data_IF_080597332371
#
_entry.id   IF_080597332371
#
_cell.length_a   1.000
_cell.length_b   1.000
_cell.length_c   1.000
_cell.angle_alpha   90.00
_cell.angle_beta   90.00
_cell.angle_gamma   90.00
#
_symmetry.space_group_name_H-M   'P 1'
#
loop_
_entity.id
_entity.type
_entity.pdbx_description
1 polymer ?
#
# COMPACT_ATOMS: atom_id res chain seq x y z
N UNK A 1 38.07 5.45 18.11
CA UNK A 1 37.14 6.35 17.62
C UNK A 1 36.35 6.32 16.16
N UNK A 2 37.47 5.19 15.16
CA UNK A 2 36.84 5.16 13.84
C UNK A 2 35.69 4.60 13.85
N UNK A 3 35.73 3.25 14.57
CA UNK A 3 34.17 2.21 14.55
C UNK A 3 33.59 2.65 14.91
N UNK A 4 33.47 3.14 15.83
CA UNK A 4 32.16 3.62 16.57
C UNK A 4 30.96 4.60 15.52
N UNK A 5 31.03 5.45 14.98
CA UNK A 5 30.49 5.79 13.63
C UNK A 5 30.10 4.46 13.11
N UNK A 6 30.70 3.50 12.33
CA UNK A 6 30.22 2.72 11.68
C UNK A 6 29.34 2.09 12.36
N UNK A 7 29.06 1.75 13.65
CA UNK A 7 28.14 0.61 14.11
C UNK A 7 27.15 1.89 14.34
N UNK A 8 26.60 2.64 14.55
CA UNK A 8 25.66 3.71 14.64
C UNK A 8 25.71 3.85 13.58
N UNK A 9 25.76 3.71 12.43
CA UNK A 9 25.18 4.02 10.72
C UNK A 9 24.19 2.28 10.25
N UNK A 10 24.99 1.43 10.64
CA UNK A 10 24.43 -0.23 11.24
C UNK A 10 23.29 -0.44 11.83
N UNK A 11 23.40 0.20 13.34
CA UNK A 11 22.12 0.08 13.71
C UNK A 11 20.82 1.26 13.08
N UNK A 12 21.47 2.25 12.51
CA UNK A 12 20.06 2.96 12.04
C UNK A 12 19.78 2.87 10.85
N UNK A 13 20.21 1.74 10.15
CA UNK A 13 19.34 0.87 8.80
C UNK A 13 18.78 -0.19 9.50
N UNK A 14 18.54 -0.68 10.85
CA UNK A 14 17.80 -1.44 11.18
C UNK A 14 16.75 -0.99 11.88
N UNK A 15 16.91 0.58 11.88
CA UNK A 15 15.34 1.02 12.52
C UNK A 15 14.49 1.37 11.15
N UNK A 16 14.84 1.51 10.15
CA UNK A 16 14.21 1.92 8.51
C UNK A 16 13.18 0.76 8.14
N UNK A 17 13.46 -0.47 8.96
CA UNK A 17 12.58 -1.52 8.42
C UNK A 17 11.47 -1.87 8.33
N UNK A 18 10.26 -0.78 9.58
CA UNK A 18 9.32 -1.03 10.09
C UNK A 18 8.45 -0.28 9.17
N UNK A 19 7.75 -0.81 8.06
CA UNK A 19 6.80 0.14 7.31
C UNK A 19 5.59 -1.96 6.84
N UNK A 20 5.41 -1.88 8.63
CA UNK A 20 4.15 -2.92 8.45
C UNK A 20 3.10 -2.31 8.28
N UNK A 21 1.94 -2.74 7.97
CA UNK A 21 0.40 -2.60 7.77
C UNK A 21 0.09 -2.52 9.91
N UNK A 22 -0.29 -1.40 9.92
CA UNK A 22 -1.01 -0.75 11.44
C UNK A 22 -1.67 -1.86 12.06
N UNK A 23 -3.00 -2.16 11.48
CA UNK A 23 -3.71 -3.47 11.85
C UNK A 23 -3.62 -4.40 10.92
N UNK A 24 -3.04 -5.66 11.70
CA UNK A 24 -3.80 -7.19 10.87
C UNK A 24 -5.17 -7.57 11.18
N UNK A 25 -5.65 -6.98 11.60
CA UNK A 25 -7.04 -7.63 12.41
C UNK A 25 -8.14 -6.56 13.11
N UNK A 26 -9.13 -6.61 11.93
CA UNK A 26 -10.39 -5.33 12.65
C UNK A 26 -11.81 -5.64 11.79
N UNK A 27 -12.40 -4.61 11.88
CA UNK A 27 -13.98 -4.88 11.63
C UNK A 27 -13.80 -4.29 9.99
N UNK A 28 -14.42 -4.88 8.53
CA UNK A 28 -14.27 -4.11 7.34
C UNK A 28 -15.22 -2.94 7.82
N UNK A 29 -14.67 -1.64 7.85
CA UNK A 29 -15.76 -0.55 7.48
C UNK A 29 -15.93 -0.15 6.68
N UNK A 30 -15.05 -0.64 4.97
CA UNK A 30 -15.32 -0.02 3.79
C UNK A 30 -15.47 -1.38 3.00
N UNK A 31 -15.53 -1.59 1.65
CA UNK A 31 -15.30 -2.09 0.17
C UNK A 31 -15.32 -1.44 -0.94
N UNK A 32 -14.20 -1.42 -1.61
CA UNK A 32 -14.09 -0.87 -2.90
C UNK A 32 -13.85 -1.54 -4.04
N UNK A 33 -14.39 -1.52 -4.99
CA UNK A 33 -14.11 -2.28 -6.22
C UNK A 33 -13.55 -1.48 -7.14
N UNK A 34 -12.55 -1.37 -7.41
CA UNK A 34 -11.16 -0.81 -8.45
C UNK A 34 -11.45 -1.49 -9.86
N UNK A 35 -12.39 -0.83 -10.99
CA UNK A 35 -11.92 -2.24 -12.06
C UNK A 35 -10.85 -1.69 -12.65
N UNK A 36 -10.37 -2.59 -13.81
CA UNK A 36 -9.01 -2.51 -14.24
C UNK A 36 -9.41 -0.50 -15.66
N UNK A 37 -8.56 -0.11 -15.54
CA UNK A 37 -8.13 0.67 -16.66
C UNK A 37 -7.07 1.24 -17.02
N UNK A 38 -6.52 1.71 -18.29
CA UNK A 38 -5.44 2.53 -18.68
C UNK A 38 -5.59 3.73 -18.80
N UNK A 39 -4.37 4.16 -17.80
CA UNK A 39 -4.26 5.68 -17.89
C UNK A 39 -2.62 6.14 -18.49
N UNK A 40 -3.22 7.01 -19.62
CA UNK A 40 -1.91 7.86 -20.65
C UNK A 40 -1.26 8.64 -19.65
N UNK A 41 0.26 8.53 -19.80
CA UNK A 41 0.84 9.51 -18.99
C UNK A 41 1.94 10.46 -20.08
N UNK A 42 2.32 11.28 -19.76
CA UNK A 42 3.36 12.14 -20.17
C UNK A 42 4.75 11.93 -19.62
N UNK A 43 5.64 10.73 -20.47
CA UNK A 43 7.17 10.65 -19.96
C UNK A 43 7.81 12.12 -20.94
N UNK A 44 8.74 12.58 -20.07
CA UNK A 44 9.88 13.53 -20.57
C UNK A 44 10.94 12.61 -20.73
N UNK A 45 11.43 12.85 -21.57
CA UNK A 45 12.87 12.82 -22.16
C UNK A 45 13.81 13.71 -22.17
N UNK A 46 14.92 13.81 -22.01
CA UNK A 46 15.66 14.87 -21.91
C UNK A 46 16.77 14.48 -22.57
N UNK A 47 17.10 15.18 -24.18
CA UNK A 47 18.47 14.19 -24.93
C UNK A 47 18.98 15.39 -25.67
N UNK A 48 20.11 15.57 -24.61
CA UNK A 48 20.85 16.67 -24.77
C UNK A 48 20.57 18.01 -24.77
N UNK A 49 20.50 18.58 -25.47
CA UNK A 49 19.49 19.92 -25.11
C UNK A 49 17.88 20.13 -25.42
N UNK A 50 17.44 18.78 -26.02
CA UNK A 50 15.84 18.81 -26.59
C UNK A 50 15.34 18.01 -26.04
N UNK A 51 14.33 18.30 -25.50
CA UNK A 51 12.97 17.79 -24.26
C UNK A 51 12.06 16.79 -25.27
N UNK A 52 11.67 15.36 -25.49
CA UNK A 52 10.58 15.07 -25.95
C UNK A 52 9.43 14.30 -25.05
N UNK A 53 8.69 14.63 -25.33
CA UNK A 53 7.67 14.17 -24.66
C UNK A 53 6.99 12.72 -25.14
N UNK A 54 6.73 11.59 -24.49
CA UNK A 54 5.87 10.15 -24.94
C UNK A 54 5.11 9.86 -24.27
N UNK A 55 3.75 9.92 -24.85
CA UNK A 55 2.40 9.44 -23.85
C UNK A 55 2.64 8.00 -23.65
N UNK A 56 2.59 7.60 -22.75
CA UNK A 56 2.66 6.14 -22.48
C UNK A 56 1.18 5.95 -21.53
N UNK A 57 1.23 4.76 -22.38
CA UNK A 57 -0.48 3.97 -21.56
C UNK A 57 0.32 3.38 -20.11
N UNK A 58 -0.32 3.10 -19.67
CA UNK A 58 -0.29 2.29 -18.47
C UNK A 58 -1.55 1.68 -17.64
N UNK A 59 -1.23 0.23 -17.79
CA UNK A 59 -2.19 -0.36 -17.72
C UNK A 59 -2.11 -0.59 -16.23
N UNK A 60 -3.67 -0.61 -15.38
CA UNK A 60 -3.82 -0.66 -14.22
C UNK A 60 -4.85 -1.54 -13.95
N UNK A 61 -4.77 -2.90 -13.59
CA UNK A 61 -4.81 -4.00 -12.90
C UNK A 61 -6.37 -3.80 -12.21
N UNK A 62 -7.20 -4.48 -11.85
CA UNK A 62 -8.85 -4.64 -11.41
C UNK A 62 -8.28 -4.78 -10.25
N UNK A 63 -8.36 -4.51 -8.90
CA UNK A 63 -8.39 -4.43 -7.58
C UNK A 63 -9.71 -4.62 -6.60
N UNK A 64 -9.67 -5.72 -5.33
CA UNK A 64 -10.58 -5.67 -4.54
C UNK A 64 -10.06 -5.36 -2.77
N UNK A 65 -10.40 -3.82 -3.06
CA UNK A 65 -10.06 -3.52 -1.77
C UNK A 65 -11.00 -3.46 -0.48
N UNK A 66 -10.45 -3.79 1.03
CA UNK A 66 -11.61 -3.94 2.32
C UNK A 66 -10.52 -2.96 2.95
N UNK A 67 -11.33 -2.19 3.63
CA UNK A 67 -10.65 -1.50 4.46
C UNK A 67 -11.27 -1.61 6.12
N UNK A 68 -10.17 -2.12 6.90
CA UNK A 68 -10.75 -2.60 8.13
C UNK A 68 -9.98 -1.51 9.32
N UNK A 69 -11.07 -1.61 10.21
CA UNK A 69 -10.55 -0.73 11.50
C UNK A 69 -10.41 -1.37 12.80
N UNK A 70 -9.63 -1.30 13.85
CA UNK A 70 -9.51 -1.97 15.06
C UNK A 70 -9.39 -0.52 16.47
N UNK A 71 -10.15 -0.76 16.81
CA UNK A 71 -9.49 0.58 18.26
C UNK A 71 -9.59 0.07 19.58
N UNK A 72 -8.18 0.19 19.93
CA UNK A 72 -7.72 -0.24 21.15
C UNK A 72 -7.66 1.19 21.86
N UNK A 73 -7.73 1.18 23.32
CA UNK A 73 -7.84 2.64 24.42
C UNK A 73 -8.32 4.07 23.75
N UNK A 74 -9.65 3.73 23.24
CA UNK A 74 -9.87 5.27 22.37
C UNK A 74 -9.20 5.55 21.19
N UNK A 75 -8.26 4.78 20.48
CA UNK A 75 -7.36 5.06 19.22
C UNK A 75 -8.10 4.04 18.35
N UNK A 76 -8.38 4.58 17.27
CA UNK A 76 -9.26 3.85 16.42
C UNK A 76 -7.85 3.65 15.23
N UNK A 77 -7.70 2.40 14.58
CA UNK A 77 -6.12 2.61 13.52
C UNK A 77 -7.40 1.60 12.39
N UNK A 78 -6.53 2.21 11.09
CA UNK A 78 -7.60 2.03 10.09
C UNK A 78 -6.40 1.29 9.00
N UNK A 79 -6.39 -0.18 8.26
CA UNK A 79 -5.64 -0.53 6.96
C UNK A 79 -6.36 -1.15 5.47
N UNK A 80 -6.10 -0.72 5.09
CA UNK A 80 -6.52 -1.40 3.29
C UNK A 80 -5.85 -2.19 2.91
N UNK A 81 -6.29 -3.23 2.78
CA UNK A 81 -5.92 -4.90 2.40
C UNK A 81 -6.52 -5.14 0.43
N UNK A 82 -5.78 -5.47 -0.40
CA UNK A 82 -6.02 -6.02 -1.37
C UNK A 82 -6.51 -7.47 -1.19
N UNK A 83 -7.88 -7.93 -1.72
CA UNK A 83 -8.17 -9.28 -1.32
C UNK A 83 -8.37 -9.97 -2.87
N UNK A 84 -8.58 -11.47 -2.78
CA UNK A 84 -9.27 -11.89 -4.34
C UNK A 84 -10.68 -11.40 -3.71
N UNK A 85 -11.58 -11.44 -5.69
CA UNK A 85 -12.60 -11.51 -5.33
C UNK A 85 -13.61 -12.26 -4.75
N UNK A 86 -13.37 -13.24 -5.16
CA UNK A 86 -14.15 -14.70 -4.10
C UNK A 86 -14.28 -14.31 -2.69
N UNK A 87 -13.15 -14.10 -1.84
CA UNK A 87 -13.21 -13.55 -0.46
C UNK A 87 -14.14 -11.98 -0.63
N UNK A 88 -14.13 -11.33 -1.73
CA UNK A 88 -14.61 -9.96 -1.67
C UNK A 88 -16.10 -10.43 -1.25
N UNK A 89 -16.40 -11.13 -1.98
CA UNK A 89 -18.01 -11.08 -2.41
C UNK A 89 -18.41 -11.96 -1.33
N UNK A 90 -17.80 -12.74 -0.46
CA UNK A 90 -18.36 -13.47 0.47
C UNK A 90 -18.41 -12.69 2.20
N UNK A 91 -17.20 -11.46 2.13
CA UNK A 91 -17.30 -10.37 3.23
C UNK A 91 -18.22 -9.27 2.77
N UNK A 92 -18.79 -8.98 4.24
CA UNK A 92 -19.95 -7.90 4.43
C UNK A 92 -19.24 -6.75 5.07
N UNK A 93 -19.78 -5.48 5.30
CA UNK A 93 -19.10 -4.74 6.33
C UNK A 93 -19.87 -4.74 7.48
N UNK A 94 -18.75 -4.49 8.85
CA UNK A 94 -19.23 -5.41 9.56
C UNK A 94 -18.73 -6.92 9.99
N UNK A 95 -18.42 -7.07 9.52
CA UNK A 95 -17.66 -8.62 9.61
C UNK A 95 -15.85 -8.61 9.99
N UNK A 96 -16.03 -9.17 11.09
CA UNK A 96 -14.47 -9.40 11.50
C UNK A 96 -13.51 -10.17 10.73
N UNK A 97 -12.37 -9.42 10.19
CA UNK A 97 -11.52 -9.84 9.53
C UNK A 97 -10.17 -9.75 9.83
N UNK A 98 -9.29 -11.10 9.03
CA UNK A 98 -8.27 -10.76 9.98
C UNK A 98 -6.95 -11.72 8.74
N UNK A 99 -5.89 -10.47 8.72
CA UNK A 99 -4.64 -11.04 7.13
C UNK A 99 -4.16 -12.09 7.76
N UNK A 100 -3.91 -12.82 7.23
CA UNK A 100 -3.18 -14.13 7.35
C UNK A 100 -2.32 -14.07 6.13
N UNK A 101 -0.98 -14.19 6.71
CA UNK A 101 0.67 -14.40 6.14
C UNK A 101 0.79 -15.30 5.07
#
# INVERSE_FOLDING_TARGET
MKYIKQVAIIILLFFLCGCGHSVSEGIIIEKQHKKAYTSIIPVTHIVGKSTVITMTPIYHEERWLIKIQKCVNDECKESVYDIDEKEFQLLNKGDCWRYEE
#
